data_IF_185636526240
#
_entry.id   IF_185636526240
#
_cell.length_a   1.000
_cell.length_b   1.000
_cell.length_c   1.000
_cell.angle_alpha   90.00
_cell.angle_beta   90.00
_cell.angle_gamma   90.00
#
_symmetry.space_group_name_H-M   'P 1'
#
loop_
_entity.id
_entity.type
_entity.pdbx_description
1 polymer ?
#
# COMPACT_ATOMS: atom_id res chain seq x y z
N UNK A 1 14.37 1.40 11.03
CA UNK A 1 15.44 1.35 10.11
C UNK A 1 15.17 2.14 9.07
N UNK A 2 16.37 3.12 8.89
CA UNK A 2 16.58 3.61 7.16
C UNK A 2 16.32 2.73 6.49
N UNK A 3 15.84 2.90 5.10
CA UNK A 3 15.53 2.63 4.03
C UNK A 3 16.54 2.76 3.16
N UNK A 4 16.70 1.57 2.35
CA UNK A 4 18.01 1.35 1.44
C UNK A 4 18.08 2.15 0.22
N UNK A 5 17.05 3.05 0.01
CA UNK A 5 16.92 3.75 -1.01
C UNK A 5 17.74 5.20 -0.87
N UNK A 6 18.36 5.36 -2.08
CA UNK A 6 19.59 6.17 -1.81
C UNK A 6 19.20 7.09 -2.96
N UNK A 7 18.82 8.82 -2.14
CA UNK A 7 18.58 10.17 -3.32
C UNK A 7 19.82 10.26 -3.91
N UNK A 8 20.05 10.94 -5.22
CA UNK A 8 20.91 11.13 -5.76
C UNK A 8 20.71 12.80 -5.45
N UNK A 9 22.01 13.51 -5.62
CA UNK A 9 22.26 15.25 -5.63
C UNK A 9 21.03 15.68 -6.63
N UNK A 10 20.90 15.43 -7.69
CA UNK A 10 20.84 15.93 -8.68
C UNK A 10 18.75 15.32 -8.49
N UNK A 11 17.94 14.23 -8.06
CA UNK A 11 17.19 14.06 -7.50
C UNK A 11 16.40 14.97 -6.64
N UNK A 12 17.20 15.26 -5.69
CA UNK A 12 16.69 16.15 -4.56
C UNK A 12 16.84 17.70 -4.90
N UNK A 13 17.63 18.40 -6.02
CA UNK A 13 17.90 19.58 -6.63
C UNK A 13 16.48 19.92 -7.38
N UNK A 14 16.26 19.05 -8.00
CA UNK A 14 14.72 18.34 -9.33
C UNK A 14 13.52 19.03 -8.22
N UNK A 15 13.76 18.09 -7.15
CA UNK A 15 12.43 18.48 -5.91
C UNK A 15 12.64 19.62 -5.29
N UNK A 16 13.56 20.28 -5.08
CA UNK A 16 13.64 21.44 -4.80
C UNK A 16 13.06 22.36 -5.44
N UNK A 17 13.32 22.82 -6.89
CA UNK A 17 12.89 23.22 -8.00
C UNK A 17 11.16 23.39 -8.34
N UNK A 18 11.43 22.00 -7.99
CA UNK A 18 9.74 21.37 -8.63
C UNK A 18 8.62 21.74 -7.64
N UNK A 19 9.07 21.93 -6.55
CA UNK A 19 8.20 21.59 -5.01
C UNK A 19 8.31 23.35 -4.39
N UNK A 20 9.67 23.87 -4.53
CA UNK A 20 10.05 25.58 -4.13
C UNK A 20 10.39 24.89 -2.47
N UNK A 21 10.59 23.78 -2.01
CA UNK A 21 11.24 23.45 -0.74
C UNK A 21 12.26 23.46 -0.86
N UNK A 22 13.05 24.03 0.15
CA UNK A 22 14.58 23.74 0.29
C UNK A 22 15.21 22.50 1.54
N UNK A 23 15.92 21.68 1.03
CA UNK A 23 16.38 20.92 1.85
C UNK A 23 17.71 20.74 2.00
N UNK A 24 18.10 21.31 3.33
CA UNK A 24 19.01 21.61 4.27
C UNK A 24 20.17 20.33 4.21
N UNK A 25 20.79 20.00 3.59
CA UNK A 25 22.15 18.38 3.86
C UNK A 25 22.85 19.03 4.69
N UNK A 26 22.97 17.72 5.49
CA UNK A 26 24.38 18.46 6.80
C UNK A 26 25.51 17.19 6.05
N UNK A 27 26.47 17.95 6.40
CA UNK A 27 27.77 16.98 6.56
C UNK A 27 28.17 15.96 6.28
N UNK A 28 27.40 14.46 6.76
CA UNK A 28 27.29 13.55 6.26
C UNK A 28 26.76 13.08 5.44
N UNK A 29 25.40 13.65 4.65
CA UNK A 29 24.72 13.47 2.99
C UNK A 29 25.70 14.16 2.59
N UNK A 30 26.33 15.18 2.45
CA UNK A 30 26.82 15.89 1.47
C UNK A 30 28.36 14.76 1.36
N UNK A 31 29.29 14.57 2.20
CA UNK A 31 29.97 13.47 1.98
C UNK A 31 29.30 12.08 1.60
N UNK A 32 28.48 11.30 1.77
CA UNK A 32 27.66 10.13 1.17
C UNK A 32 27.76 10.64 -0.59
N UNK A 33 26.94 11.46 -0.65
CA UNK A 33 26.63 12.23 -1.84
C UNK A 33 28.58 12.09 -3.37
N UNK A 34 29.26 12.47 -2.10
CA UNK A 34 30.33 12.86 -3.35
C UNK A 34 31.13 11.55 -3.14
N UNK A 35 31.14 10.61 -2.04
CA UNK A 35 31.66 9.49 -2.08
C UNK A 35 30.92 7.99 -3.21
N UNK A 36 29.71 7.98 -2.48
CA UNK A 36 28.90 7.27 -3.30
C UNK A 36 27.97 7.78 -4.50
N UNK A 37 27.34 8.92 -4.64
CA UNK A 37 26.90 9.62 -5.75
C UNK A 37 25.40 9.99 -5.24
N UNK A 38 25.02 9.53 -3.82
CA UNK A 38 24.24 9.89 -3.33
C UNK A 38 23.92 9.71 -1.81
N UNK A 39 22.77 9.92 -1.05
CA UNK A 39 22.70 9.66 0.04
C UNK A 39 21.50 8.85 0.99
N UNK A 40 20.77 8.68 1.85
CA UNK A 40 19.72 8.11 2.46
C UNK A 40 19.12 9.68 3.32
N UNK A 41 18.01 9.58 3.15
CA UNK A 41 17.07 10.61 4.41
C UNK A 41 16.65 10.05 5.55
N UNK A 42 16.83 10.22 6.57
CA UNK A 42 16.58 9.26 7.40
C UNK A 42 14.85 10.06 7.96
N UNK A 43 14.11 9.61 8.90
CA UNK A 43 12.78 9.85 8.82
C UNK A 43 12.86 11.51 9.76
N UNK A 44 13.86 11.11 10.27
CA UNK A 44 13.93 12.37 11.18
C UNK A 44 14.28 13.89 10.27
N UNK A 45 14.96 13.58 8.98
CA UNK A 45 15.69 14.30 8.00
C UNK A 45 13.98 15.10 7.09
N UNK A 46 13.06 13.64 7.04
CA UNK A 46 12.07 13.85 6.10
C UNK A 46 10.95 14.64 6.85
N UNK A 47 10.63 14.33 8.63
CA UNK A 47 10.24 15.10 9.35
C UNK A 47 10.07 16.71 9.33
N UNK A 48 11.58 17.39 8.93
CA UNK A 48 12.04 18.41 9.34
C UNK A 48 11.30 18.97 8.12
N UNK A 49 11.65 18.49 7.27
CA UNK A 49 11.26 19.00 5.44
C UNK A 49 9.84 19.48 5.71
N UNK A 50 8.79 18.28 6.28
CA UNK A 50 7.24 18.08 6.27
C UNK A 50 7.27 19.49 7.00
N UNK A 51 7.86 19.72 8.30
CA UNK A 51 7.48 20.67 9.36
C UNK A 51 8.05 22.38 8.66
N UNK A 52 9.19 22.28 7.50
CA UNK A 52 9.60 23.60 6.79
C UNK A 52 8.60 23.71 6.17
N UNK A 53 8.14 22.50 5.15
CA UNK A 53 7.23 22.75 3.69
C UNK A 53 5.76 23.24 3.80
N UNK A 54 5.28 22.76 5.05
CA UNK A 54 4.24 22.61 4.91
C UNK A 54 3.74 23.75 6.38
N UNK A 55 2.06 24.27 5.71
CA UNK A 55 1.93 25.68 6.82
C UNK A 55 0.50 25.04 6.93
N UNK A 56 -0.12 23.68 6.10
CA UNK A 56 -1.24 23.33 6.57
C UNK A 56 -1.53 21.96 7.22
N UNK A 57 -2.27 21.90 8.06
CA UNK A 57 -2.54 20.30 9.12
C UNK A 57 -1.63 19.02 7.93
N UNK A 58 -1.22 17.98 8.36
CA UNK A 58 -0.57 16.94 8.03
C UNK A 58 -1.58 16.05 7.28
N UNK A 59 -2.79 16.22 7.79
CA UNK A 59 -3.93 15.37 7.36
C UNK A 59 -4.17 15.64 5.64
N UNK A 60 -3.92 17.26 5.34
CA UNK A 60 -4.30 18.04 4.56
C UNK A 60 -3.50 17.70 3.63
N UNK A 61 -2.08 17.70 3.73
CA UNK A 61 -0.99 17.42 2.74
C UNK A 61 -1.40 16.13 2.30
N UNK A 62 -1.33 14.82 3.39
CA UNK A 62 -1.48 13.43 3.09
C UNK A 62 -2.87 13.80 1.90
N UNK A 63 -4.21 13.93 2.01
CA UNK A 63 -4.83 13.75 1.29
C UNK A 63 -5.15 15.04 -0.36
N UNK A 64 -4.72 15.99 0.08
CA UNK A 64 -3.61 16.93 -1.23
C UNK A 64 -3.03 16.23 -2.05
N UNK A 65 -2.21 15.61 -1.78
CA UNK A 65 -1.03 14.75 -2.42
C UNK A 65 -0.91 13.39 -2.53
N UNK A 66 -1.67 12.15 -1.87
CA UNK A 66 -2.41 11.28 -2.57
C UNK A 66 -2.88 10.86 -3.90
N UNK A 67 -3.16 12.06 -4.48
CA UNK A 67 -3.55 11.45 -6.45
C UNK A 67 -2.05 11.59 -6.91
N UNK A 68 -1.14 12.58 -6.57
CA UNK A 68 -0.14 13.05 -7.14
C UNK A 68 1.12 12.06 -6.84
N UNK A 69 1.03 11.42 -5.78
CA UNK A 69 2.16 9.92 -5.50
C UNK A 69 1.24 8.97 -6.06
N UNK A 70 0.18 8.78 -6.55
CA UNK A 70 -0.25 7.50 -7.08
C UNK A 70 0.61 7.23 -8.59
N UNK A 71 0.78 6.05 -8.92
CA UNK A 71 -0.06 4.53 -8.25
C UNK A 71 0.48 4.80 -7.25
N UNK A 72 -0.08 3.69 -5.96
CA UNK A 72 0.66 3.16 -4.95
C UNK A 72 -0.14 1.81 -4.94
N UNK A 73 0.46 1.06 -4.00
CA UNK A 73 -0.08 -0.24 -4.12
C UNK A 73 -0.20 -0.51 -2.13
N UNK A 74 -1.62 -1.15 -1.88
CA UNK A 74 -1.68 -1.03 -0.60
C UNK A 74 -2.40 -3.05 -0.28
N UNK A 75 -1.92 -3.54 0.69
CA UNK A 75 -2.23 -5.14 0.88
C UNK A 75 -2.77 -5.61 2.61
N UNK A 76 -3.65 -5.76 2.39
CA UNK A 76 -3.91 -5.80 4.12
C UNK A 76 -4.21 -7.42 4.57
N UNK A 77 -3.46 -7.55 5.30
CA UNK A 77 -3.22 -8.81 6.05
C UNK A 77 -4.14 -8.98 7.25
N UNK A 78 -4.86 -9.86 7.93
CA UNK A 78 -5.73 -10.27 9.25
C UNK A 78 -5.21 -11.55 9.54
N UNK A 79 -4.43 -11.27 10.82
CA UNK A 79 -3.98 -12.66 11.37
C UNK A 79 -5.16 -12.97 12.77
N UNK A 80 -5.85 -14.17 12.73
CA UNK A 80 -6.67 -15.12 13.74
C UNK A 80 -6.60 -16.17 13.68
N UNK A 81 -6.85 -16.37 14.67
CA UNK A 81 -7.25 -18.19 14.67
C UNK A 81 -7.95 -18.98 13.87
N UNK A 82 -8.81 -18.11 13.23
CA UNK A 82 -9.61 -19.03 12.29
C UNK A 82 -9.43 -18.72 10.90
N UNK A 83 -8.63 -17.66 10.46
CA UNK A 83 -7.63 -17.41 9.39
C UNK A 83 -7.27 -18.52 9.17
N UNK A 84 -5.82 -18.57 10.27
CA UNK A 84 -4.80 -19.36 10.27
C UNK A 84 -5.39 -21.02 10.07
N UNK A 85 -6.67 -21.35 10.21
CA UNK A 85 -6.94 -22.98 10.08
C UNK A 85 -7.58 -22.86 8.86
N UNK A 86 -7.68 -22.07 8.38
CA UNK A 86 -8.35 -21.91 6.76
C UNK A 86 -6.95 -21.69 5.97
N UNK A 87 -5.79 -21.38 5.98
CA UNK A 87 -4.82 -21.04 5.62
C UNK A 87 -3.89 -22.52 5.21
N UNK A 88 -3.75 -23.30 7.03
CA UNK A 88 -3.49 -24.82 6.73
C UNK A 88 -3.98 -25.29 5.32
N UNK A 89 -5.31 -25.31 5.25
CA UNK A 89 -5.99 -25.92 4.36
C UNK A 89 -5.28 -26.01 2.91
N UNK A 90 -4.50 -24.99 2.55
CA UNK A 90 -3.65 -24.72 1.50
C UNK A 90 -2.74 -25.66 1.15
N UNK A 91 -2.99 -26.70 -0.47
CA UNK A 91 -2.33 -27.19 -0.90
C UNK A 91 -0.52 -27.16 -1.16
N UNK A 92 -0.47 -25.09 -0.92
CA UNK A 92 1.32 -24.81 -0.88
C UNK A 92 1.32 -23.59 -0.01
N UNK A 93 2.56 -23.84 0.39
CA UNK A 93 2.61 -22.93 1.35
C UNK A 93 1.70 -22.50 2.50
N UNK A 94 1.47 -23.26 3.18
CA UNK A 94 -0.11 -23.79 5.00
C UNK A 94 0.95 -22.49 5.57
N UNK A 95 2.28 -22.62 5.84
CA UNK A 95 2.74 -21.53 6.58
C UNK A 95 2.27 -20.40 6.61
N UNK A 96 2.24 -20.07 5.44
CA UNK A 96 1.66 -18.42 4.91
C UNK A 96 0.42 -18.16 4.82
N UNK A 97 0.53 -16.67 5.34
CA UNK A 97 -0.96 -16.11 5.39
C UNK A 97 -1.07 -14.74 4.15
N UNK A 98 -2.22 -15.39 3.18
CA UNK A 98 -2.32 -14.64 1.81
C UNK A 98 -3.30 -13.17 2.70
N UNK A 99 -2.63 -12.50 1.76
CA UNK A 99 -3.45 -10.46 2.16
C UNK A 99 -5.28 -10.85 2.09
N UNK A 100 -5.58 -10.36 2.73
CA UNK A 100 -6.97 -10.39 2.41
C UNK A 100 -7.65 -9.10 1.63
N UNK A 101 -7.04 -8.34 1.45
CA UNK A 101 -7.50 -7.31 0.58
C UNK A 101 -5.73 -6.89 -0.42
N UNK A 102 -5.79 -6.57 -1.56
CA UNK A 102 -4.91 -5.99 -2.46
C UNK A 102 -5.32 -4.73 -3.42
N UNK A 103 -5.00 -3.57 -2.97
CA UNK A 103 -5.14 -2.67 -4.31
C UNK A 103 -3.54 -2.72 -4.74
N UNK A 104 -3.81 -3.34 -5.94
CA UNK A 104 -2.59 -2.82 -7.07
C UNK A 104 -2.27 -1.68 -7.83
N UNK A 105 -1.41 -1.66 -7.66
CA UNK A 105 -0.88 -0.31 -8.01
C UNK A 105 -0.65 0.09 -9.97
N UNK A 106 -1.23 -1.27 -10.53
CA UNK A 106 -2.06 -1.61 -11.60
C UNK A 106 -3.23 -1.66 -12.05
N UNK A 107 -4.58 -0.89 -12.08
CA UNK A 107 -5.93 -1.41 -12.62
C UNK A 107 -6.32 -2.54 -13.65
N UNK A 108 -7.18 -3.18 -13.69
CA UNK A 108 -7.65 -3.88 -15.11
C UNK A 108 -8.36 -3.25 -15.59
N UNK A 109 -8.89 -2.91 -16.60
CA UNK A 109 -9.70 -1.68 -18.14
C UNK A 109 -10.51 -3.00 -18.56
N UNK A 110 -12.19 -2.90 -18.76
CA UNK A 110 -12.76 -3.30 -19.54
C UNK A 110 -12.33 -2.32 -21.02
N UNK A 111 -11.20 -3.34 -21.58
CA UNK A 111 -11.57 -2.73 -23.16
C UNK A 111 -12.95 -2.67 -23.85
N UNK A 112 -13.59 -1.34 -24.48
CA UNK A 112 -14.20 -1.41 -25.00
C UNK A 112 -14.88 -1.95 -26.20
N UNK A 113 -13.41 -2.04 -26.84
CA UNK A 113 -13.32 -2.36 -28.33
C UNK A 113 -13.54 -3.85 -28.72
N UNK A 114 -13.23 -4.66 -27.68
CA UNK A 114 -13.63 -6.18 -27.82
C UNK A 114 -14.57 -6.56 -28.62
N UNK A 115 -14.80 -6.81 -29.38
CA UNK A 115 -15.90 -7.77 -30.34
C UNK A 115 -16.04 -8.74 -30.07
N UNK A 116 -17.65 -8.97 -28.67
CA UNK A 116 -17.94 -9.87 -27.86
C UNK A 116 -18.65 -9.27 -26.54
N UNK A 117 -20.10 -10.10 -26.17
CA UNK A 117 -20.54 -9.47 -25.23
C UNK A 117 -20.30 -9.38 -24.03
N UNK A 118 -18.80 -10.13 -23.38
CA UNK A 118 -17.63 -10.21 -22.50
C UNK A 118 -16.34 -9.41 -23.15
N UNK A 119 -16.78 -7.70 -22.92
CA UNK A 119 -15.16 -7.19 -22.90
C UNK A 119 -14.20 -7.61 -22.49
N UNK A 120 -12.90 -7.22 -23.31
CA UNK A 120 -11.67 -7.79 -22.88
C UNK A 120 -10.81 -7.21 -21.71
N UNK A 121 -10.50 -7.59 -21.21
CA UNK A 121 -9.56 -6.99 -19.73
C UNK A 121 -8.27 -6.77 -20.63
N UNK A 122 -7.96 -5.13 -19.85
CA UNK A 122 -6.84 -5.16 -20.33
C UNK A 122 -5.89 -4.61 -19.32
N UNK A 123 -4.73 -4.46 -19.37
CA UNK A 123 -3.74 -4.34 -17.83
C UNK A 123 -3.75 -2.52 -17.89
N UNK A 124 -3.75 -1.62 -17.39
CA UNK A 124 -3.43 -0.29 -17.29
C UNK A 124 -2.77 0.20 -16.02
N UNK A 125 -1.55 -0.26 -16.62
CA UNK A 125 -0.56 0.25 -15.91
C UNK A 125 -0.23 1.66 -15.20
N UNK A 126 -0.98 2.63 -15.61
CA UNK A 126 -0.63 3.72 -15.76
C UNK A 126 -1.50 4.60 -14.06
N UNK A 127 -2.70 3.84 -14.10
CA UNK A 127 -2.77 4.32 -12.43
C UNK A 127 -3.33 2.92 -11.82
N UNK A 128 -3.89 3.11 -10.52
CA UNK A 128 -3.67 2.39 -9.08
C UNK A 128 -4.57 1.98 -9.33
N UNK A 129 -5.79 0.50 -8.74
CA UNK A 129 -7.04 0.54 -8.32
C UNK A 129 -7.77 1.40 -7.28
N UNK A 130 -6.79 2.10 -6.26
CA UNK A 130 -7.27 3.20 -5.47
C UNK A 130 -7.54 4.33 -6.17
N UNK A 131 -8.59 4.91 -5.52
CA UNK A 131 -9.51 5.85 -5.92
C UNK A 131 -9.09 7.33 -5.14
N UNK A 132 -9.55 6.87 -3.63
CA UNK A 132 -9.37 7.93 -2.77
C UNK A 132 -8.08 7.60 -1.38
N UNK A 133 -7.54 8.90 -1.01
CA UNK A 133 -6.65 8.08 0.18
C UNK A 133 -7.10 9.69 0.91
N UNK A 134 -8.28 9.39 1.94
CA UNK A 134 -8.59 10.46 2.78
C UNK A 134 -7.94 9.88 4.35
N UNK A 135 -7.41 10.93 5.42
CA UNK A 135 -7.45 11.28 6.46
C UNK A 135 -8.34 12.36 7.32
N UNK A 136 -9.68 11.53 7.96
CA UNK A 136 -9.54 12.88 8.61
C UNK A 136 -10.62 12.61 10.33
N UNK A 137 -10.39 13.21 11.03
CA UNK A 137 -10.79 12.96 12.65
C UNK A 137 -10.12 11.62 12.76
N UNK A 138 -8.89 11.49 12.77
CA UNK A 138 -7.85 10.10 13.57
C UNK A 138 -8.45 8.99 12.47
N UNK A 139 -8.79 8.88 11.31
CA UNK A 139 -9.73 7.91 10.91
C UNK A 139 -8.55 7.79 9.08
N UNK A 140 -8.19 6.69 8.76
CA UNK A 140 -7.43 6.64 7.10
C UNK A 140 -8.42 5.68 6.52
N UNK A 141 -8.98 6.03 5.55
CA UNK A 141 -9.87 5.41 4.75
C UNK A 141 -9.07 5.62 3.47
N UNK A 142 -8.97 3.99 2.73
CA UNK A 142 -8.25 4.04 1.12
C UNK A 142 -9.38 3.15 0.78
N UNK A 143 -9.61 4.23 -0.28
CA UNK A 143 -11.10 3.85 -1.45
C UNK A 143 -10.25 3.07 -2.60
N UNK A 144 -10.90 2.31 -3.87
CA UNK A 144 -10.67 2.24 -4.77
C UNK A 144 -11.23 0.77 -5.04
N UNK A 145 -11.26 0.49 -6.53
CA UNK A 145 -11.28 -0.89 -7.02
C UNK A 145 -10.39 -2.21 -6.66
N UNK A 146 -10.66 -2.70 -5.80
CA UNK A 146 -9.64 -3.90 -5.12
C UNK A 146 -10.10 -4.99 -6.09
N UNK A 147 -9.03 -5.93 -6.58
CA UNK A 147 -9.31 -7.18 -7.69
C UNK A 147 -9.48 -8.22 -7.00
N UNK A 148 -10.43 -9.36 -7.21
CA UNK A 148 -10.15 -10.66 -6.67
C UNK A 148 -8.93 -11.57 -6.32
N UNK A 149 -8.15 -10.61 -6.39
CA UNK A 149 -6.93 -11.05 -5.84
C UNK A 149 -6.86 -11.04 -3.86
N UNK A 150 -8.42 -10.78 -3.45
CA UNK A 150 -8.78 -10.74 -2.12
C UNK A 150 -8.43 -12.44 -2.02
N UNK A 151 -7.61 -12.99 -1.29
CA UNK A 151 -8.08 -14.18 -0.31
C UNK A 151 -9.32 -14.34 0.22
N UNK A 152 -10.37 -13.34 0.36
CA UNK A 152 -11.20 -13.56 1.52
C UNK A 152 -12.24 -12.42 0.46
N UNK A 153 -13.00 -12.82 -0.38
CA UNK A 153 -14.84 -13.40 -0.51
C UNK A 153 -14.88 -14.58 0.31
N UNK A 154 -14.40 -15.22 1.50
CA UNK A 154 -14.81 -15.77 2.29
C UNK A 154 -16.34 -15.97 2.44
N UNK A 155 -16.97 -14.87 2.05
CA UNK A 155 -18.57 -15.70 1.86
C UNK A 155 -19.18 -16.55 1.44
N UNK A 156 -18.19 -16.93 0.93
CA UNK A 156 -18.52 -18.81 0.56
C UNK A 156 -18.19 -19.75 1.39
N UNK A 157 -17.60 -18.77 2.21
CA UNK A 157 -17.08 -19.95 3.20
C UNK A 157 -17.55 -19.61 5.00
N UNK A 158 -18.53 -18.59 4.77
CA UNK A 158 -19.30 -18.09 6.05
C UNK A 158 -20.81 -18.54 5.82
N UNK A 159 -21.48 -18.19 4.65
CA UNK A 159 -22.63 -18.85 4.35
C UNK A 159 -23.24 -19.74 3.45
N UNK A 160 -24.05 -20.75 3.82
CA UNK A 160 -24.46 -22.05 3.31
C UNK A 160 -23.82 -23.35 3.45
N UNK A 161 -24.32 -23.89 4.81
CA UNK A 161 -24.58 -25.24 4.82
C UNK A 161 -24.25 -26.09 3.63
N UNK A 162 -23.34 -26.70 3.11
CA UNK A 162 -22.99 -28.01 2.88
C UNK A 162 -22.34 -27.48 1.02
N UNK A 163 -21.32 -28.18 0.88
CA UNK A 163 -20.52 -28.28 -0.26
C UNK A 163 -20.15 -27.37 -0.79
N UNK A 164 -19.49 -26.16 -1.23
CA UNK A 164 -18.07 -25.80 -2.33
C UNK A 164 -17.28 -25.41 -1.88
N UNK A 165 -15.98 -25.57 -1.98
CA UNK A 165 -14.56 -25.62 -1.78
C UNK A 165 -14.10 -24.52 -3.08
N UNK A 166 -13.44 -22.93 -3.04
CA UNK A 166 -12.94 -22.15 -3.72
C UNK A 166 -11.40 -22.58 -3.49
N UNK A 167 -10.81 -22.81 -4.53
CA UNK A 167 -9.44 -22.96 -4.76
C UNK A 167 -8.81 -21.76 -6.08
N UNK A 168 -7.89 -20.95 -5.17
CA UNK A 168 -7.27 -19.87 -5.73
C UNK A 168 -6.36 -20.62 -6.54
N UNK A 169 -6.15 -20.39 -7.87
CA UNK A 169 -5.31 -20.91 -9.06
C UNK A 169 -4.86 -19.60 -9.20
N UNK A 170 -3.57 -18.85 -8.59
CA UNK A 170 -3.14 -18.10 -9.35
C UNK A 170 -2.64 -18.84 -10.88
N UNK A 171 -2.98 -18.39 -11.90
CA UNK A 171 -2.69 -18.41 -13.32
C UNK A 171 -0.99 -18.79 -13.15
N UNK A 172 -0.47 -19.54 -12.81
CA UNK A 172 1.01 -20.30 -12.66
C UNK A 172 1.80 -19.85 -13.95
N UNK A 173 2.49 -19.52 -14.84
CA UNK A 173 3.75 -19.92 -15.89
C UNK A 173 2.55 -19.65 -17.23
N UNK A 174 1.04 -19.10 -17.23
CA UNK A 174 0.25 -19.04 -18.52
C UNK A 174 0.11 -17.20 -18.44
N UNK A 175 0.05 -17.32 -19.81
CA UNK A 175 -0.19 -15.78 -20.77
C UNK A 175 -1.11 -15.08 -19.57
N UNK A 176 -0.39 -13.97 -18.97
CA UNK A 176 -0.88 -12.97 -18.49
C UNK A 176 -2.00 -12.17 -19.28
N UNK A 177 -2.45 -12.81 -20.12
CA UNK A 177 -3.63 -11.49 -20.84
C UNK A 177 -5.31 -12.06 -20.62
N UNK A 178 -5.94 -13.40 -20.20
CA UNK A 178 -6.51 -13.47 -19.83
C UNK A 178 -6.55 -14.41 -18.06
N UNK A 179 -7.65 -13.54 -17.73
CA UNK A 179 -7.99 -13.87 -16.31
C UNK A 179 -9.18 -14.29 -16.30
N UNK A 180 -9.82 -15.28 -15.55
CA UNK A 180 -10.92 -15.75 -15.98
C UNK A 180 -11.76 -15.11 -14.46
N UNK A 181 -12.74 -14.04 -15.19
CA UNK A 181 -13.97 -13.35 -13.90
C UNK A 181 -13.29 -13.06 -12.78
N UNK A 182 -12.62 -11.38 -13.24
CA UNK A 182 -12.31 -10.66 -12.04
C UNK A 182 -13.54 -9.45 -12.26
N UNK A 183 -14.07 -9.62 -10.91
CA UNK A 183 -15.03 -8.26 -10.39
C UNK A 183 -14.83 -7.65 -9.85
N UNK A 184 -14.65 -6.68 -10.21
CA UNK A 184 -14.43 -5.38 -9.80
C UNK A 184 -15.00 -4.82 -8.55
N UNK A 185 -15.16 -4.88 -7.18
CA UNK A 185 -15.71 -4.33 -6.82
C UNK A 185 -15.23 -2.83 -5.95
N UNK A 186 -16.07 -1.66 -5.74
CA UNK A 186 -15.97 -1.07 -5.04
C UNK A 186 -15.44 -1.17 -3.29
N UNK A 187 -14.13 -0.79 -3.10
CA UNK A 187 -13.81 -1.32 -1.55
C UNK A 187 -13.09 -0.44 -1.29
N UNK A 188 -13.63 -0.05 0.28
CA UNK A 188 -12.96 0.60 1.75
C UNK A 188 -12.30 -0.05 2.84
N UNK A 189 -11.34 0.63 2.95
CA UNK A 189 -10.51 -0.22 3.90
C UNK A 189 -10.56 1.03 4.89
N UNK A 190 -11.40 1.34 5.89
CA UNK A 190 -11.29 2.16 7.21
C UNK A 190 -10.59 2.23 8.48
N UNK A 191 -9.22 2.82 9.04
CA UNK A 191 -8.71 2.69 9.65
C UNK A 191 -8.71 3.71 10.82
N UNK A 192 -8.96 3.24 12.10
CA UNK A 192 -8.88 3.98 13.27
C UNK A 192 -7.20 4.21 13.55
N UNK A 193 -6.80 5.28 13.48
CA UNK A 193 -5.04 5.53 13.69
C UNK A 193 -5.14 5.77 15.24
N UNK A 194 -6.11 5.87 16.04
CA UNK A 194 -5.44 5.68 17.65
C UNK A 194 -5.33 4.36 18.35
N UNK A 195 -5.49 3.33 17.31
CA UNK A 195 -5.69 1.94 17.81
C UNK A 195 -4.19 1.36 17.17
N UNK A 196 -3.15 2.20 16.21
CA UNK A 196 -2.57 1.51 15.20
C UNK A 196 -1.11 2.16 15.62
N UNK A 197 -0.03 1.00 15.10
CA UNK A 197 1.51 1.27 15.06
C UNK A 197 1.52 1.78 13.85
N UNK A 198 2.69 2.76 13.63
CA UNK A 198 3.31 2.83 12.15
C UNK A 198 4.75 2.47 12.32
N UNK A 199 5.49 2.17 11.25
CA UNK A 199 6.29 1.31 11.07
C UNK A 199 7.29 2.13 9.41
N UNK A 200 7.99 3.01 9.15
CA UNK A 200 8.83 3.40 7.68
C UNK A 200 9.34 1.90 7.97
N UNK A 201 9.64 1.59 6.43
CA UNK A 201 10.61 0.91 6.03
C UNK A 201 10.23 -0.44 6.45
N UNK A 202 9.90 -0.98 6.57
CA UNK A 202 9.28 -2.45 7.47
C UNK A 202 9.61 -3.06 7.06
N UNK A 203 10.47 -4.30 7.98
CA UNK A 203 10.96 -5.22 7.46
C UNK A 203 9.79 -6.32 7.23
N UNK A 204 9.34 -7.11 6.02
CA UNK A 204 8.16 -7.68 5.30
C UNK A 204 8.39 -9.02 6.02
N UNK A 205 7.06 -8.98 6.88
CA UNK A 205 6.35 -10.36 7.56
C UNK A 205 6.75 -11.75 7.09
N UNK A 206 7.87 -12.73 7.45
CA UNK A 206 7.92 -14.21 6.93
C UNK A 206 7.10 -14.58 6.78
N UNK A 207 6.01 -14.70 7.19
CA UNK A 207 5.11 -15.43 7.56
C UNK A 207 3.87 -14.77 6.80
N UNK A 208 3.99 -14.01 5.71
CA UNK A 208 3.04 -13.37 4.81
C UNK A 208 3.14 -13.88 3.07
N UNK A 209 2.19 -14.09 2.60
CA UNK A 209 2.37 -14.32 1.27
C UNK A 209 1.79 -13.24 0.41
N UNK A 210 3.27 -12.71 -0.01
CA UNK A 210 3.52 -11.66 -0.88
C UNK A 210 3.42 -12.05 -1.98
N UNK A 211 3.15 -13.14 -2.78
CA UNK A 211 2.65 -13.96 -4.26
C UNK A 211 1.69 -13.03 -4.81
N UNK A 212 0.91 -11.90 -4.33
CA UNK A 212 -0.48 -11.62 -4.62
C UNK A 212 -0.51 -10.14 -4.65
N UNK A 213 1.18 -9.29 -4.12
CA UNK A 213 1.04 -8.05 -3.89
C UNK A 213 2.73 -7.46 -4.17
N UNK A 214 3.22 -6.40 -4.18
CA UNK A 214 4.31 -6.11 -4.72
C UNK A 214 5.77 -7.53 -3.88
N UNK A 215 6.74 -7.02 -4.87
CA UNK A 215 7.57 -7.56 -4.41
C UNK A 215 8.34 -7.41 -2.89
N UNK A 216 8.71 -7.73 -2.02
CA UNK A 216 8.41 -7.48 -0.10
C UNK A 216 10.02 -6.17 -0.36
N UNK A 217 10.79 -6.48 -1.09
CA UNK A 217 11.72 -5.44 -0.99
C UNK A 217 11.21 -3.82 -0.74
N UNK A 218 10.10 -3.50 -2.06
CA UNK A 218 9.65 -2.44 -2.22
C UNK A 218 8.61 -1.60 -1.08
N UNK A 219 8.70 -3.06 -0.16
CA UNK A 219 7.89 -2.70 1.03
C UNK A 219 8.86 -2.01 2.49
N UNK A 220 10.18 -3.01 1.83
CA UNK A 220 10.99 -2.29 2.84
C UNK A 220 11.60 -1.13 2.39
N UNK A 221 11.98 -1.02 1.45
CA UNK A 221 12.41 0.13 0.49
C UNK A 221 11.71 1.68 0.16
N UNK A 222 10.25 1.47 0.25
CA UNK A 222 9.19 2.52 -0.29
C UNK A 222 8.13 2.15 0.66
N UNK A 223 8.06 1.59 1.60
CA UNK A 223 6.88 1.19 2.49
C UNK A 223 6.67 1.44 3.18
N UNK A 224 5.43 2.03 3.47
CA UNK A 224 4.76 2.28 5.10
C UNK A 224 4.01 0.92 5.66
N UNK A 225 4.03 0.31 6.54
CA UNK A 225 3.40 -0.92 7.22
C UNK A 225 2.94 -0.28 8.31
N UNK A 226 1.56 -0.51 8.73
CA UNK A 226 0.39 0.29 9.51
C UNK A 226 -0.27 -1.46 10.57
N UNK A 227 0.52 -1.41 11.70
CA UNK A 227 -0.31 -2.92 12.55
C UNK A 227 -0.90 -2.34 14.00
N UNK A 228 -2.23 -2.85 13.71
CA UNK A 228 -3.13 -2.90 14.28
C UNK A 228 -3.49 -3.58 15.11
N UNK A 229 -4.68 -3.70 16.86
CA UNK A 229 -5.44 -4.25 17.00
C UNK A 229 -6.78 -5.08 16.82
N UNK A 230 -7.18 -5.79 16.97
CA UNK A 230 -8.50 -6.25 16.61
C UNK A 230 -9.74 -5.30 17.05
N UNK A 231 -10.67 -4.92 15.76
CA UNK A 231 -11.35 -4.55 15.81
C UNK A 231 -10.81 -2.96 15.61
N UNK A 232 -9.42 -2.16 15.49
CA UNK A 232 -8.83 -0.80 14.52
C UNK A 232 -9.55 -0.60 13.22
N UNK A 233 -9.65 -1.90 12.05
CA UNK A 233 -9.89 -1.54 11.06
C UNK A 233 -11.34 -2.35 10.33
N UNK A 234 -11.95 -2.06 10.03
CA UNK A 234 -13.39 -1.85 8.90
C UNK A 234 -13.23 -2.14 7.56
N UNK A 235 -13.78 -3.07 7.09
CA UNK A 235 -13.83 -3.23 5.48
C UNK A 235 -15.40 -2.75 4.91
N UNK A 236 -15.37 -2.07 3.94
CA UNK A 236 -16.76 -2.69 3.19
C UNK A 236 -16.88 -2.52 1.68
N UNK A 237 -17.78 -3.14 0.76
CA UNK A 237 -17.61 -3.30 -0.32
C UNK A 237 -18.74 -2.54 -0.97
N UNK A 238 -19.38 -2.30 -2.41
CA UNK A 238 -20.59 -1.96 -2.88
C UNK A 238 -21.88 -2.74 -2.29
N UNK A 239 -22.31 -1.99 -2.09
CA UNK A 239 -23.57 -2.26 -1.21
C UNK A 239 -23.81 -3.06 -0.10
N UNK A 240 -22.69 -3.38 0.50
CA UNK A 240 -22.57 -4.01 1.69
C UNK A 240 -21.96 -2.69 2.97
N UNK A 241 -22.72 -3.45 4.49
CA UNK A 241 -22.94 -2.48 5.47
C UNK A 241 -21.25 -2.57 5.89
N UNK A 242 -20.32 -1.84 6.63
CA UNK A 242 -18.80 -2.19 6.75
C UNK A 242 -18.98 -3.29 8.13
N UNK A 243 -17.64 -4.51 7.78
CA UNK A 243 -17.55 -5.12 8.68
C UNK A 243 -16.41 -4.86 8.82
N UNK A 244 -16.44 -4.59 10.87
CA UNK A 244 -15.13 -4.69 11.05
C UNK A 244 -14.17 -5.92 11.52
N UNK A 245 -12.91 -5.95 11.31
CA UNK A 245 -12.22 -6.92 11.29
C UNK A 245 -11.41 -7.68 12.64
N UNK A 246 -11.58 -8.55 12.93
CA UNK A 246 -11.18 -9.10 14.03
C UNK A 246 -9.98 -9.88 14.17
N UNK A 247 -8.80 -9.69 15.32
CA UNK A 247 -7.19 -10.01 15.29
C UNK A 247 -6.67 -8.72 14.50
N UNK A 248 -5.14 -9.18 14.49
CA UNK A 248 -4.32 -8.41 14.34
C UNK A 248 -4.20 -8.24 12.97
N UNK A 249 -4.11 -7.27 12.65
CA UNK A 249 -4.63 -6.53 10.95
C UNK A 249 -3.08 -5.75 10.91
N UNK A 250 -2.49 -6.01 9.81
CA UNK A 250 -1.71 -5.36 8.80
C UNK A 250 -1.68 -5.30 7.61
N UNK A 251 -1.40 -3.50 7.25
CA UNK A 251 -1.19 -2.45 6.69
C UNK A 251 -0.07 -2.56 5.82
N UNK A 252 0.41 -3.04 4.38
CA UNK A 252 1.58 -2.22 4.02
C UNK A 252 0.74 -1.44 2.84
N UNK A 253 1.65 -0.02 2.75
CA UNK A 253 0.91 1.24 1.62
C UNK A 253 2.55 1.07 0.93
N UNK A 254 3.10 0.96 -0.25
CA UNK A 254 3.91 0.94 -0.89
C UNK A 254 4.03 0.95 -2.39
N UNK A 255 4.91 1.81 -2.84
CA UNK A 255 4.98 2.02 -4.75
C UNK A 255 6.42 1.68 -5.42
N UNK A 256 6.06 0.96 -6.14
CA UNK A 256 6.73 0.49 -7.08
C UNK A 256 7.72 1.76 -7.85
N UNK A 257 9.12 1.53 -7.53
CA UNK A 257 9.86 3.07 -8.37
C UNK A 257 10.21 1.94 -9.60
N UNK A 258 10.06 2.05 -10.73
CA UNK A 258 10.59 1.87 -11.89
C UNK A 258 11.71 2.48 -12.38
N UNK A 259 12.08 3.92 -12.05
CA UNK A 259 12.86 4.26 -12.67
C UNK A 259 14.10 4.42 -11.22
N UNK A 260 14.75 4.10 -10.89
CA UNK A 260 15.61 4.72 -9.69
C UNK A 260 16.59 5.68 -9.88
N UNK A 261 16.15 5.98 -11.28
CA UNK A 261 17.37 7.59 -11.65
C UNK A 261 16.63 8.53 -11.96
N UNK A 262 16.95 9.30 -11.24
CA UNK A 262 16.43 10.49 -11.60
C UNK A 262 14.83 11.09 -11.59
N UNK A 263 14.10 11.15 -10.74
CA UNK A 263 12.95 11.70 -10.73
C UNK A 263 12.92 12.79 -9.42
N UNK A 264 12.30 13.21 -9.15
CA UNK A 264 11.74 14.32 -7.64
C UNK A 264 10.27 13.03 -7.14
N UNK A 265 9.80 12.14 -8.13
CA UNK A 265 8.56 11.56 -7.29
C UNK A 265 8.70 10.88 -6.26
N UNK A 266 10.25 9.49 -6.12
CA UNK A 266 10.31 9.08 -4.97
C UNK A 266 10.52 10.06 -4.05
N UNK A 267 11.73 11.38 -4.10
CA UNK A 267 10.94 11.94 -2.56
C UNK A 267 9.53 12.68 -2.13
N UNK A 268 8.79 12.72 -3.28
CA UNK A 268 7.85 13.56 -2.72
C UNK A 268 6.75 12.77 -1.98
N UNK A 269 7.32 11.12 -2.74
CA UNK A 269 6.23 9.82 -2.03
C UNK A 269 6.78 9.64 -0.36
N UNK A 270 8.13 9.04 -0.48
CA UNK A 270 8.79 9.74 0.76
C UNK A 270 8.59 10.13 1.66
N UNK A 271 8.32 11.65 1.55
CA UNK A 271 7.60 12.57 2.48
C UNK A 271 6.20 12.44 2.75
N UNK A 272 5.28 11.80 1.54
CA UNK A 272 3.82 11.44 2.04
C UNK A 272 3.68 10.60 2.82
N UNK A 273 4.24 9.01 2.61
CA UNK A 273 4.50 8.12 3.60
C UNK A 273 5.01 8.20 4.92
N UNK A 274 6.08 9.33 4.84
CA UNK A 274 6.67 10.24 6.45
C UNK A 274 5.12 11.05 7.07
N UNK A 275 4.31 11.82 6.36
CA UNK A 275 3.41 12.40 6.40
C UNK A 275 2.49 11.80 7.26
N UNK A 276 1.80 10.58 6.65
CA UNK A 276 1.36 9.50 7.12
C UNK A 276 1.83 8.55 8.52
N UNK A 277 2.49 8.11 8.30
CA UNK A 277 3.79 7.98 9.84
C UNK A 277 3.48 8.77 10.91
N UNK A 278 3.72 10.17 10.55
CA UNK A 278 3.20 10.96 11.79
C UNK A 278 1.79 11.28 12.08
N UNK A 279 1.64 11.30 11.47
CA UNK A 279 -0.52 11.26 11.66
C UNK A 279 -0.73 10.38 12.74
N UNK A 280 -0.28 8.92 12.15
CA UNK A 280 -0.41 8.06 12.97
C UNK A 280 -0.05 7.51 14.48
N UNK A 281 1.37 8.19 14.67
CA UNK A 281 2.13 8.43 15.94
C UNK A 281 1.72 9.57 16.59
N UNK A 282 1.05 10.95 15.97
CA UNK A 282 0.81 11.72 16.79
C UNK A 282 -0.61 11.30 17.27
N UNK A 283 -1.04 10.86 16.48
CA UNK A 283 -3.22 10.32 17.02
C UNK A 283 -3.01 9.25 18.37
N UNK A 284 -1.73 8.59 18.79
CA UNK A 284 -1.46 8.47 20.00
C UNK A 284 -1.32 9.08 21.56
N UNK A 285 -0.98 10.17 21.58
CA UNK A 285 -0.90 10.78 22.18
C UNK A 285 0.37 10.69 22.92
N UNK A 286 1.95 11.25 22.46
CA UNK A 286 2.77 11.29 22.93
C UNK A 286 2.68 12.93 23.34
#
# INVERSE_FOLDING_TARGET
>A
MPSDYIFTERAIREFEEKQGISISLDSQNLQEIQNYGGTHLSAKKLRNILESANEKPLSHYVNDESKTVSPISVSLFVINDALWRIMEKKRHHADKMNPMITFPWFHWDIDPSGEGKEGKIIRNSNSSGIEDVIVEHNVLTIAGFAGDFAGVLEERIVREGGRRTPILVPTGFGSKELISKYNLEATEITVNLDLCEAQLYPTPHLSFDYRFFENPEYIHNHGLGISSVSGAVSLSTAGSNPVTLEGITTIYVCKRMKNLHDTSTPLKYHLWIAALYELIKSAKGD
#
